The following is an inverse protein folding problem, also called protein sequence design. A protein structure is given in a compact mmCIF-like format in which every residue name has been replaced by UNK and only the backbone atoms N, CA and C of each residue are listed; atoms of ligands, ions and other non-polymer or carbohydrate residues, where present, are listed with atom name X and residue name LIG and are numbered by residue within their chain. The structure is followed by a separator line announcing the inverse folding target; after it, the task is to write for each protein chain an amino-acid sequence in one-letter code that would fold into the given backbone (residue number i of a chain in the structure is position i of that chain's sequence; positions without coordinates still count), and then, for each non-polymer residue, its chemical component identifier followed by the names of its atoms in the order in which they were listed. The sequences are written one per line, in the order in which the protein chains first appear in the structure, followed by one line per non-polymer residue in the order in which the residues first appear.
data_IF_780086449865
#
_entry.id   IF_780086449865
#
_cell.length_a   1.000
_cell.length_b   1.000
_cell.length_c   1.000
_cell.angle_alpha   90.00
_cell.angle_beta   90.00
_cell.angle_gamma   90.00
#
_symmetry.space_group_name_H-M   'P 1'
#
loop_
_entity.id
_entity.type
_entity.pdbx_description
1 polymer ?
#
# COMPACT_ATOMS: atom_id res chain seq x y z
N UNK A 1 5.17 0.05 -10.71
CA UNK A 1 6.06 0.26 -9.49
C UNK A 1 6.00 1.72 -8.88
N UNK A 2 6.77 2.90 -9.47
CA UNK A 2 6.84 3.74 -8.79
C UNK A 2 5.94 4.72 -8.96
N UNK A 3 4.75 4.65 -9.49
CA UNK A 3 3.18 5.71 -9.56
C UNK A 3 2.72 5.11 -8.25
N UNK A 4 2.48 3.71 -7.96
CA UNK A 4 1.94 3.00 -7.10
C UNK A 4 2.72 3.39 -5.28
N UNK A 5 3.75 3.23 -5.34
CA UNK A 5 4.28 3.85 -4.11
C UNK A 5 4.26 6.15 -4.39
N UNK A 6 3.92 6.64 -5.00
CA UNK A 6 4.18 7.65 -5.15
C UNK A 6 2.69 8.41 -4.98
N UNK A 7 1.66 7.57 -5.10
CA UNK A 7 0.14 7.54 -5.25
C UNK A 7 -0.22 7.13 -3.36
N UNK A 8 0.61 6.21 -2.94
CA UNK A 8 0.39 6.02 -1.43
C UNK A 8 1.56 6.87 -0.83
N UNK A 9 2.24 7.21 -0.99
CA UNK A 9 2.53 8.82 -0.28
C UNK A 9 1.75 9.83 -0.72
N UNK A 10 1.53 10.14 -1.61
CA UNK A 10 0.76 11.33 -1.67
C UNK A 10 -0.74 10.99 -0.83
N UNK A 11 -1.21 10.20 -1.02
CA UNK A 11 -2.52 10.08 0.76
C UNK A 11 -2.35 9.49 1.77
N UNK A 12 -1.39 10.00 2.44
CA UNK A 12 0.02 9.53 3.55
C UNK A 12 -0.02 11.10 4.19
N UNK A 13 -1.55 11.82 4.66
CA UNK A 13 -1.41 13.00 5.43
C UNK A 13 -0.36 12.99 6.94
N UNK A 14 0.57 14.38 6.90
CA UNK A 14 1.49 14.17 8.20
C UNK A 14 2.52 13.44 8.21
N UNK A 15 3.69 14.04 8.36
CA UNK A 15 5.08 13.94 8.47
C UNK A 15 5.76 12.45 9.12
N UNK A 16 4.94 11.95 10.40
CA UNK A 16 5.29 11.01 10.62
C UNK A 16 4.71 9.65 9.71
N UNK A 17 3.45 9.72 9.61
CA UNK A 17 2.75 8.55 9.22
C UNK A 17 3.01 8.65 7.41
N UNK A 18 3.66 9.82 7.02
CA UNK A 18 4.23 9.07 5.45
C UNK A 18 6.03 8.55 5.85
N UNK A 19 6.54 9.06 6.93
CA UNK A 19 7.78 8.41 7.18
C UNK A 19 7.68 7.29 7.37
N UNK A 20 7.05 6.35 8.31
CA UNK A 20 6.30 5.31 8.90
C UNK A 20 5.72 4.27 7.53
N UNK A 21 4.76 4.98 7.16
CA UNK A 21 4.36 4.55 5.48
C UNK A 21 5.60 3.80 4.40
N UNK A 22 6.39 4.97 4.16
CA UNK A 22 7.53 4.85 3.31
C UNK A 22 8.20 3.62 3.80
N UNK A 23 8.97 3.60 5.07
CA UNK A 23 9.83 2.82 5.65
C UNK A 23 8.88 1.07 5.30
N UNK A 24 7.91 1.38 6.17
CA UNK A 24 6.99 -0.09 5.77
C UNK A 24 6.96 -0.61 4.15
N UNK A 25 6.83 0.21 3.37
CA UNK A 25 7.13 -0.09 2.02
C UNK A 25 8.11 -0.47 1.47
N UNK A 26 9.33 0.14 1.62
CA UNK A 26 10.31 -0.30 1.54
C UNK A 26 10.91 -1.26 2.27
N UNK A 27 10.52 -1.61 3.37
CA UNK A 27 11.00 -2.64 4.31
C UNK A 27 10.25 -4.48 3.36
N UNK A 28 9.04 -4.06 3.46
CA UNK A 28 8.19 -5.45 2.83
C UNK A 28 8.73 -5.54 1.29
N UNK A 29 8.89 -4.67 0.32
CA UNK A 29 9.48 -4.80 -1.05
C UNK A 29 11.14 -5.64 -0.74
N UNK A 30 11.83 -5.48 0.02
CA UNK A 30 12.83 -5.68 0.31
C UNK A 30 12.84 -7.42 0.76
N UNK A 31 12.14 -7.70 1.74
CA UNK A 31 11.74 -9.19 2.67
C UNK A 31 11.32 -9.83 1.33
N UNK A 32 10.35 -9.81 0.10
CA UNK A 32 10.16 -10.15 -0.84
C UNK A 32 10.62 -10.11 -1.91
N UNK A 33 12.29 -9.69 -1.97
CA UNK A 33 13.73 -9.61 -2.85
C UNK A 33 14.26 -11.23 -2.16
N UNK A 34 14.75 -11.23 -0.56
CA UNK A 34 15.24 -12.31 -0.19
C UNK A 34 14.28 -13.23 -0.23
N UNK A 35 12.71 -13.86 -0.42
CA UNK A 35 12.32 -14.53 -0.50
C UNK A 35 12.34 -15.60 -1.63
N UNK A 36 12.29 -14.56 -3.34
CA UNK A 36 12.44 -14.64 -3.97
C UNK A 36 14.12 -15.20 -4.63
N UNK A 37 14.77 -14.97 -3.52
CA UNK A 37 16.45 -15.61 -3.91
C UNK A 37 16.65 -16.72 -3.07
N UNK A 38 15.70 -17.34 -2.19
CA UNK A 38 15.67 -18.57 -1.52
C UNK A 38 14.92 -19.61 -2.32
N UNK A 39 14.26 -19.24 -2.58
CA UNK A 39 12.79 -19.70 -3.41
C UNK A 39 13.60 -20.35 -4.72
N UNK A 40 14.00 -19.50 -5.55
CA UNK A 40 14.60 -19.87 -7.34
C UNK A 40 16.01 -20.90 -6.79
N UNK A 41 16.33 -20.68 -5.42
CA UNK A 41 17.92 -21.63 -5.57
C UNK A 41 17.50 -23.09 -4.71
N UNK A 42 16.37 -22.92 -3.82
CA UNK A 42 15.26 -24.58 -3.52
C UNK A 42 14.94 -25.00 -4.74
N UNK A 43 14.15 -24.37 -5.93
CA UNK A 43 13.66 -24.71 -6.70
C UNK A 43 14.73 -25.52 -7.86
N UNK A 44 15.94 -25.28 -7.61
CA UNK A 44 17.48 -25.60 -8.74
C UNK A 44 17.15 -26.99 -8.65
N UNK A 45 16.90 -27.57 -10.08
CA UNK A 45 16.74 -28.98 -10.08
C UNK A 45 18.15 -29.51 -10.27
N UNK A 46 18.52 -30.30 -9.06
CA UNK A 46 20.22 -31.09 -9.63
C UNK A 46 20.44 -32.24 -10.31
N UNK A 47 19.53 -31.89 -12.01
CA UNK A 47 19.77 -32.80 -12.87
C UNK A 47 19.01 -33.13 -14.05
N UNK A 48 17.71 -32.24 -14.36
CA UNK A 48 17.05 -32.28 -15.30
C UNK A 48 17.36 -31.49 -16.19
N UNK A 49 17.94 -31.13 -17.46
CA UNK A 49 17.70 -30.30 -18.47
C UNK A 49 16.18 -29.75 -19.13
N UNK A 50 15.51 -28.92 -18.66
CA UNK A 50 14.29 -28.30 -19.15
C UNK A 50 13.44 -28.20 -17.77
N UNK A 51 13.95 -28.54 -16.21
CA UNK A 51 12.90 -28.73 -14.94
C UNK A 51 12.91 -26.87 -15.04
N UNK A 52 11.71 -26.25 -15.30
CA UNK A 52 11.45 -24.78 -15.15
C UNK A 52 11.62 -24.26 -13.59
N UNK A 53 12.35 -23.62 -13.37
CA UNK A 53 11.89 -22.84 -12.21
C UNK A 53 10.10 -22.56 -11.68
N UNK A 54 9.70 -23.43 -11.84
CA UNK A 54 7.90 -23.05 -11.50
C UNK A 54 7.35 -22.54 -10.79
N UNK A 55 7.76 -23.18 -9.27
CA UNK A 55 7.88 -22.55 -8.11
C UNK A 55 8.28 -21.33 -7.81
N UNK A 56 9.89 -21.09 -8.38
CA UNK A 56 9.96 -19.19 -8.02
C UNK A 56 8.89 -18.95 -8.84
N UNK A 57 8.62 -19.10 -10.63
CA UNK A 57 7.66 -18.25 -11.10
C UNK A 57 6.28 -18.46 -10.52
N UNK A 58 5.81 -19.21 -10.08
CA UNK A 58 4.89 -19.16 -9.72
C UNK A 58 4.58 -18.50 -7.65
N UNK A 59 5.35 -18.30 -7.30
CA UNK A 59 5.60 -17.72 -5.66
C UNK A 59 5.84 -16.20 -6.36
N UNK A 60 6.25 -16.37 -7.52
CA UNK A 60 6.64 -14.61 -7.76
C UNK A 60 5.36 -13.93 -8.11
N UNK A 61 4.41 -15.09 -8.85
CA UNK A 61 3.03 -14.21 -9.25
C UNK A 61 1.88 -14.53 -8.30
N UNK A 62 2.13 -14.98 -7.13
CA UNK A 62 1.73 -15.18 -6.09
C UNK A 62 1.59 -13.98 -5.12
N UNK A 63 2.89 -13.53 -5.58
CA UNK A 63 2.96 -12.14 -4.42
C UNK A 63 2.72 -10.86 -5.48
N UNK A 64 3.00 -10.98 -6.76
CA UNK A 64 2.36 -10.02 -7.74
C UNK A 64 0.38 -9.83 -7.84
N UNK A 65 -0.04 -10.99 -7.26
CA UNK A 65 -1.68 -11.23 -7.35
C UNK A 65 -1.83 -10.59 -6.13
N UNK A 66 -1.15 -10.82 -4.87
CA UNK A 66 -1.37 -10.16 -3.39
C UNK A 66 -0.96 -8.84 -3.48
N UNK A 67 -0.06 -8.45 -3.92
CA UNK A 67 -0.05 -6.66 -3.99
C UNK A 67 -1.14 -6.04 -4.88
N UNK A 68 -1.43 -6.70 -6.26
CA UNK A 68 -2.33 -6.34 -7.16
C UNK A 68 -3.83 -6.43 -6.15
N UNK A 69 -3.87 -7.27 -5.32
CA UNK A 69 -5.20 -7.52 -4.65
C UNK A 69 -4.73 -6.31 -3.37
N UNK A 70 -4.24 -6.15 -2.57
CA UNK A 70 -3.61 -4.67 -1.54
C UNK A 70 -3.80 -3.54 -1.83
N UNK A 71 -3.51 -3.30 -3.42
CA UNK A 71 -3.67 -2.05 -4.23
C UNK A 71 -5.14 -1.63 -4.48
N UNK A 72 -5.98 -2.57 -4.92
CA UNK A 72 -7.47 -2.50 -5.02
C UNK A 72 -8.30 -2.42 -3.93
N UNK A 73 -7.93 -3.28 -2.47
CA UNK A 73 -8.75 -3.18 -1.09
C UNK A 73 -8.17 -1.48 -0.39
N UNK A 74 -6.81 -1.19 -1.02
CA UNK A 74 -6.06 0.05 -0.38
C UNK A 74 -7.54 1.69 -1.34
N UNK A 75 -7.67 1.24 -2.35
CA UNK A 75 -8.56 2.30 -3.30
C UNK A 75 -9.91 2.43 -3.33
N UNK A 76 -10.08 0.51 -2.69
CA UNK A 76 -11.33 0.79 -2.28
C UNK A 76 -11.60 1.32 -0.71
N UNK A 77 -10.95 1.41 -0.38
CA UNK A 77 -11.03 2.24 1.23
C UNK A 77 -11.09 3.53 0.89
N UNK A 78 -10.07 3.72 0.43
CA UNK A 78 -10.17 5.61 0.42
C UNK A 78 -11.54 5.88 -0.66
N UNK A 79 -11.80 4.54 -1.57
CA UNK A 79 -13.17 5.63 -2.04
C UNK A 79 -14.18 5.39 -1.26
N UNK A 80 -14.33 4.45 0.12
CA UNK A 80 -15.30 4.42 0.98
C UNK A 80 -15.21 5.78 1.90
N UNK A 81 -13.83 5.46 2.45
CA UNK A 81 -13.75 7.17 3.10
C UNK A 81 -14.38 8.38 2.35
N UNK A 82 -13.30 8.43 1.05
CA UNK A 82 -14.25 9.95 0.30
C UNK A 82 -15.81 9.53 0.34
N UNK A 83 -16.36 8.84 0.30
CA UNK A 83 -17.90 8.73 0.27
C UNK A 83 -18.83 8.64 1.43
N UNK A 84 -17.77 8.36 2.81
CA UNK A 84 -18.66 8.32 3.78
C UNK A 84 -18.79 10.00 4.08
N UNK A 85 -17.30 10.32 3.90
CA UNK A 85 -17.12 11.93 4.13
C UNK A 85 -17.88 12.82 3.27
N UNK A 86 -18.28 12.38 2.24
CA UNK A 86 -19.05 13.12 1.37
C UNK A 86 -20.94 13.07 1.94
N UNK A 87 -21.00 12.19 2.65
CA UNK A 87 -22.42 11.94 3.13
C UNK A 87 -22.16 12.86 4.55
N UNK A 88 -20.76 12.85 5.44
CA UNK A 88 -21.00 13.15 6.67
C UNK A 88 -21.31 15.00 6.18
N UNK A 89 -20.65 15.62 5.48
CA UNK A 89 -20.78 16.98 4.90
C UNK A 89 -22.20 17.55 4.60
N UNK A 90 -22.74 16.75 3.62
CA UNK A 90 -24.70 16.93 3.94
C UNK A 90 -25.30 17.19 5.01
N UNK A 91 -24.88 17.51 6.56
CA UNK A 91 -25.38 17.02 7.95
C UNK A 91 -24.72 18.37 8.88
N UNK A 92 -23.70 18.91 8.58
CA UNK A 92 -22.62 19.59 9.45
C UNK A 92 -21.68 20.21 9.14
N UNK A 93 -21.63 21.56 9.11
CA UNK A 93 -20.27 22.25 8.77
C UNK A 93 -19.10 21.91 9.57
N UNK A 94 -18.00 21.51 9.57
CA UNK A 94 -16.94 20.62 10.25
C UNK A 94 -16.70 21.95 11.36
N UNK A 95 -16.78 21.08 12.64
CA UNK A 95 -16.64 21.87 13.99
C UNK A 95 -14.77 22.02 13.70
N UNK A 96 -14.92 23.31 14.02
CA UNK A 96 -13.49 24.25 13.76
C UNK A 96 -12.35 23.18 14.71
N UNK A 97 -11.51 22.35 14.20
CA UNK A 97 -10.46 21.61 14.34
C UNK A 97 -9.19 22.44 14.65
N UNK A 98 -9.18 22.39 16.01
CA UNK A 98 -7.60 23.25 16.16
C UNK A 98 -6.30 22.94 15.22
N UNK A 99 -5.46 24.04 14.68
CA UNK A 99 -4.23 23.64 13.82
C UNK A 99 -3.84 22.72 14.14
N UNK A 100 -3.10 22.76 15.28
CA UNK A 100 -2.12 21.41 16.22
C UNK A 100 -3.06 19.90 15.91
N UNK A 101 -4.24 19.77 16.28
CA UNK A 101 -4.97 18.51 15.99
C UNK A 101 -5.26 18.15 14.92
N UNK A 102 -5.12 19.20 13.76
CA UNK A 102 -4.76 19.18 11.99
C UNK A 102 -3.82 18.58 12.22
N UNK A 103 -2.98 19.31 12.57
CA UNK A 103 -1.63 18.86 12.01
C UNK A 103 -1.23 16.95 12.49
N UNK A 104 -1.79 16.63 13.97
CA UNK A 104 -1.62 15.45 14.40
C UNK A 104 -2.64 14.27 13.75
N UNK A 105 -4.08 14.78 13.16
CA UNK A 105 -5.00 14.20 12.65
C UNK A 105 -4.26 13.17 11.02
N UNK A 106 -3.86 14.52 10.14
CA UNK A 106 -3.08 14.49 9.52
C UNK A 106 -4.35 13.91 8.16
N UNK A 107 -4.04 12.61 7.36
CA UNK A 107 -4.79 11.71 6.85
C UNK A 107 -6.33 11.86 7.21
N UNK A 108 -6.74 11.68 8.55
CA UNK A 108 -7.73 11.78 9.36
C UNK A 108 -8.64 12.91 9.36
N UNK A 109 -8.06 14.25 8.73
CA UNK A 109 -8.68 15.30 9.37
C UNK A 109 -10.19 15.08 8.15
N UNK A 110 -11.14 15.42 8.75
CA UNK A 110 -12.43 15.80 8.01
C UNK A 110 -12.54 16.35 6.68
N UNK A 111 -11.50 16.93 6.53
CA UNK A 111 -11.65 17.67 5.05
C UNK A 111 -10.62 17.44 4.67
N UNK A 112 -10.43 16.41 4.78
CA UNK A 112 -8.97 15.61 3.94
C UNK A 112 -9.35 14.46 3.04
N UNK A 113 -9.28 14.90 1.62
CA UNK A 113 -9.49 14.20 0.94
C UNK A 113 -8.73 13.22 0.16
N UNK A 114 -8.77 11.23 0.09
CA UNK A 114 -7.80 10.86 -0.61
C UNK A 114 -7.89 11.17 -2.01
N UNK A 115 -6.60 10.97 -2.68
CA UNK A 115 -6.37 10.93 -3.82
C UNK A 115 -6.59 9.86 -4.28
N UNK A 116 -7.81 9.69 -5.59
CA UNK A 116 -7.91 8.18 -6.02
C UNK A 116 -7.81 8.18 -7.74
#
# INVERSE_FOLDING_TARGET
MPVVVCWFNMNLGGHRRRAVGSAWQVGFGNLGGIIAAFVFEQDKPSGAPGADFALGYDCCLGFCCVSAAACVLYALSCWRANRERDRAVDGAPPESVSEEESAALGDLHPGYRYLL
#
